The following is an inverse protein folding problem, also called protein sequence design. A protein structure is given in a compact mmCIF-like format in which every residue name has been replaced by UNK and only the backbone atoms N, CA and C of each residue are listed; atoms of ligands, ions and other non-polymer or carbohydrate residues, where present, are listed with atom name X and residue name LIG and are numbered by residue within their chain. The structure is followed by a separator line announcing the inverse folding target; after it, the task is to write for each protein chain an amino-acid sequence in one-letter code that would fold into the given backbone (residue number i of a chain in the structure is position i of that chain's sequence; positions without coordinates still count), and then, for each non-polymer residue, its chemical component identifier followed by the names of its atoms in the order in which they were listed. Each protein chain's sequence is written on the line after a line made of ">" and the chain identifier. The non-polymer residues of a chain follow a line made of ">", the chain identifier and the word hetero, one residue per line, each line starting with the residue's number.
data_IF_172254781421
#
_entry.id   IF_172254781421
#
_cell.length_a   1.000
_cell.length_b   1.000
_cell.length_c   1.000
_cell.angle_alpha   90.00
_cell.angle_beta   90.00
_cell.angle_gamma   90.00
#
_symmetry.space_group_name_H-M   'P 1'
#
loop_
_entity.id
_entity.type
_entity.pdbx_description
1 polymer ?
#
# COMPACT_ATOMS: atom_id res chain seq x y z
N UNK A 1 4.38 22.67 -48.30
CA UNK A 1 5.41 22.55 -47.74
C UNK A 1 5.24 22.61 -45.98
N UNK A 2 4.48 24.18 -45.18
CA UNK A 2 3.94 24.17 -44.06
C UNK A 2 2.63 22.77 -43.19
N UNK A 3 2.41 22.29 -44.47
CA UNK A 3 1.36 21.05 -44.53
C UNK A 3 1.97 19.88 -43.72
N UNK A 4 3.07 19.20 -44.21
CA UNK A 4 3.56 18.48 -43.92
C UNK A 4 4.22 18.21 -42.48
N UNK A 5 4.46 19.80 -42.11
CA UNK A 5 4.92 20.15 -40.88
C UNK A 5 4.17 20.02 -39.91
N UNK A 6 3.51 20.35 -39.95
CA UNK A 6 2.30 20.09 -38.71
C UNK A 6 1.31 18.68 -38.65
N UNK A 7 1.91 17.90 -39.72
CA UNK A 7 1.14 16.19 -39.91
C UNK A 7 2.57 15.78 -38.70
N UNK A 8 3.17 16.15 -39.16
CA UNK A 8 4.63 14.94 -38.74
C UNK A 8 4.80 15.44 -36.72
N UNK A 9 4.60 16.98 -36.66
CA UNK A 9 4.32 17.35 -35.26
C UNK A 9 3.33 16.39 -34.53
N UNK A 10 2.19 16.32 -35.15
CA UNK A 10 0.56 15.95 -34.36
C UNK A 10 0.80 14.00 -34.61
N UNK A 11 1.70 13.23 -35.50
CA UNK A 11 2.27 12.09 -35.73
C UNK A 11 3.44 11.58 -34.10
N UNK A 12 4.32 12.65 -34.27
CA UNK A 12 5.17 12.84 -32.68
C UNK A 12 4.25 12.99 -31.87
N UNK A 13 3.59 13.63 -31.16
CA UNK A 13 2.86 14.00 -29.88
C UNK A 13 1.93 12.72 -29.95
N UNK A 14 0.82 12.20 -30.80
CA UNK A 14 0.38 10.82 -31.08
C UNK A 14 1.09 9.64 -30.26
N UNK A 15 2.56 9.45 -30.83
CA UNK A 15 3.61 8.54 -30.27
C UNK A 15 3.78 8.45 -28.71
N UNK A 16 4.24 10.14 -28.38
CA UNK A 16 4.49 10.51 -26.96
C UNK A 16 3.29 10.09 -26.05
N UNK A 17 2.23 10.31 -26.39
CA UNK A 17 0.77 9.91 -25.90
C UNK A 17 0.75 8.41 -25.42
N UNK A 18 0.79 8.04 -26.74
CA UNK A 18 0.70 6.16 -26.49
C UNK A 18 1.82 5.65 -25.55
N UNK A 19 3.11 6.22 -25.56
CA UNK A 19 4.38 5.76 -24.65
C UNK A 19 3.79 5.81 -23.43
N UNK A 20 3.55 6.98 -22.95
CA UNK A 20 3.39 7.77 -21.59
C UNK A 20 1.77 6.71 -21.31
N UNK A 21 0.88 6.73 -21.90
CA UNK A 21 -0.26 5.20 -21.66
C UNK A 21 0.28 4.14 -21.30
N UNK A 22 0.76 3.94 -22.02
CA UNK A 22 1.57 2.27 -21.95
C UNK A 22 2.20 2.18 -20.79
N UNK A 23 3.03 2.79 -20.39
CA UNK A 23 4.07 2.86 -19.32
C UNK A 23 2.87 3.17 -18.08
N UNK A 24 2.01 4.03 -18.11
CA UNK A 24 1.05 4.46 -17.35
C UNK A 24 0.18 3.36 -16.80
N UNK A 25 -0.51 2.36 -17.58
CA UNK A 25 -0.83 1.04 -17.53
C UNK A 25 0.21 -0.02 -16.96
N UNK A 26 1.09 -0.43 -17.26
CA UNK A 26 2.73 -0.67 -16.53
C UNK A 26 2.49 -0.83 -15.03
N UNK A 27 3.06 0.75 -14.72
CA UNK A 27 3.01 1.25 -13.61
C UNK A 27 1.43 0.47 -12.78
N UNK A 28 0.26 0.98 -13.44
CA UNK A 28 -0.99 0.06 -12.77
C UNK A 28 -0.70 -1.10 -12.38
N UNK A 29 -0.31 -1.73 -13.12
CA UNK A 29 -0.46 -3.61 -12.92
C UNK A 29 0.75 -3.44 -11.87
N UNK A 30 1.98 -2.86 -11.74
CA UNK A 30 2.65 -3.04 -11.02
C UNK A 30 2.06 -2.81 -9.10
N UNK A 31 1.90 -1.60 -9.33
CA UNK A 31 0.84 -1.13 -8.39
C UNK A 31 -0.17 -1.53 -7.54
N UNK A 32 -0.95 -1.92 -8.36
CA UNK A 32 -2.06 -3.21 -7.81
C UNK A 32 -2.03 -4.37 -7.11
N UNK A 33 -0.23 -5.28 -7.78
CA UNK A 33 0.27 -6.48 -7.47
C UNK A 33 1.08 -6.02 -6.15
N UNK A 34 1.43 -4.57 -5.76
CA UNK A 34 2.10 -4.43 -4.49
C UNK A 34 1.22 -4.36 -3.34
N UNK A 35 0.09 -4.19 -4.07
CA UNK A 35 -1.17 -3.74 -2.71
C UNK A 35 -2.04 -4.83 -2.41
N UNK A 36 -2.28 -5.76 -3.29
CA UNK A 36 -2.30 -7.44 -2.98
C UNK A 36 -1.23 -8.00 -2.28
N UNK A 37 -0.13 -8.07 -2.96
CA UNK A 37 1.36 -8.50 -1.54
C UNK A 37 0.95 -7.96 0.12
N UNK A 38 0.63 -6.35 -0.11
CA UNK A 38 0.47 -5.88 1.22
C UNK A 38 -0.53 -6.78 2.21
N UNK A 39 -1.80 -6.90 1.62
CA UNK A 39 -3.20 -7.30 1.85
C UNK A 39 -2.54 -8.61 2.39
N UNK A 40 -1.77 -9.43 1.72
CA UNK A 40 -1.60 -10.98 2.18
C UNK A 40 -0.74 -10.80 2.90
N UNK A 41 0.61 -10.01 3.75
CA UNK A 41 1.16 -9.85 4.26
C UNK A 41 0.58 -9.58 5.72
N UNK A 42 -0.14 -8.86 5.48
CA UNK A 42 -0.92 -8.43 6.93
C UNK A 42 -2.03 -9.15 7.16
N UNK A 43 -2.45 -10.20 6.39
CA UNK A 43 -3.15 -11.27 6.80
C UNK A 43 -2.37 -12.21 7.45
N UNK A 44 -0.98 -12.13 6.87
CA UNK A 44 -0.01 -13.38 7.35
C UNK A 44 0.39 -12.88 9.00
N UNK A 45 0.57 -11.54 8.59
CA UNK A 45 1.10 -11.34 10.23
C UNK A 45 0.23 -11.27 11.32
N UNK A 46 -1.64 -11.31 10.94
CA UNK A 46 -2.23 -10.82 11.45
C UNK A 46 -2.28 -12.42 12.38
N UNK A 47 -2.49 -13.14 11.15
CA UNK A 47 -2.66 -15.28 11.56
C UNK A 47 -1.54 -15.32 12.79
N UNK A 48 0.03 -14.90 12.72
CA UNK A 48 1.28 -15.26 13.32
C UNK A 48 1.00 -14.73 14.63
N UNK A 49 0.43 -13.59 14.75
CA UNK A 49 0.31 -12.99 16.07
C UNK A 49 -0.70 -13.50 16.68
N UNK A 50 -1.98 -14.21 16.34
CA UNK A 50 -2.76 -15.25 17.36
C UNK A 50 -1.84 -16.46 17.21
N UNK A 51 -1.53 -17.18 16.35
CA UNK A 51 -0.70 -18.34 16.89
C UNK A 51 0.73 -18.13 17.85
N UNK A 52 0.88 -17.19 18.11
CA UNK A 52 1.78 -16.71 18.86
C UNK A 52 1.67 -16.31 20.15
N UNK A 53 0.15 -16.35 20.34
CA UNK A 53 -0.26 -15.16 21.76
C UNK A 53 -1.91 -16.52 21.92
N UNK A 54 -1.71 -18.21 21.10
CA UNK A 54 -2.88 -18.56 21.42
C UNK A 54 -2.59 -19.47 23.30
N UNK A 55 -1.68 -19.07 24.11
CA UNK A 55 -1.70 -19.53 24.81
C UNK A 55 -2.48 -17.99 26.09
N UNK A 56 -2.41 -17.02 25.78
CA UNK A 56 -2.91 -15.85 26.42
C UNK A 56 -4.25 -16.24 26.09
N UNK A 57 -4.58 -16.21 24.66
CA UNK A 57 -6.09 -16.35 24.39
C UNK A 57 -6.68 -17.48 25.31
N UNK A 58 -5.86 -18.55 25.58
CA UNK A 58 -6.39 -19.10 25.89
C UNK A 58 -6.71 -19.30 27.75
N UNK A 59 -5.58 -18.54 28.51
CA UNK A 59 -5.78 -18.36 29.63
C UNK A 59 -7.18 -17.15 29.68
N UNK A 60 -7.40 -16.08 28.75
CA UNK A 60 -7.94 -14.88 28.65
C UNK A 60 -9.58 -15.42 28.97
N UNK A 61 -9.85 -16.34 27.79
CA UNK A 61 -11.10 -16.81 27.36
C UNK A 61 -11.68 -17.76 29.16
N UNK A 62 -10.51 -18.42 29.52
CA UNK A 62 -10.83 -19.50 31.10
C UNK A 62 -11.09 -18.46 31.82
N UNK A 63 -10.93 -17.45 32.04
CA UNK A 63 -11.32 -16.14 32.37
C UNK A 63 -12.53 -15.33 32.45
N UNK A 64 -13.26 -16.38 31.28
CA UNK A 64 -14.37 -15.62 31.14
C UNK A 64 -14.97 -14.60 29.93
N UNK A 65 -13.30 -14.01 29.24
CA UNK A 65 -13.60 -13.11 28.39
C UNK A 65 -13.83 -13.54 27.38
N UNK A 66 -15.13 -12.80 26.26
CA UNK A 66 -15.54 -13.24 25.38
C UNK A 66 -14.82 -12.98 23.84
N UNK A 67 -14.95 -14.34 23.41
CA UNK A 67 -14.19 -14.36 22.05
C UNK A 67 -14.11 -13.05 21.56
N UNK A 68 -15.29 -12.11 21.72
CA UNK A 68 -15.56 -11.22 20.77
C UNK A 68 -14.35 -9.68 21.42
N UNK A 69 -14.34 -9.86 22.56
CA UNK A 69 -13.39 -8.76 23.33
C UNK A 69 -11.74 -9.05 22.79
N UNK A 70 -11.06 -10.61 22.82
CA UNK A 70 -9.92 -10.90 22.54
C UNK A 70 -9.90 -10.69 20.85
N UNK A 71 -11.00 -10.82 19.88
CA UNK A 71 -10.87 -10.60 19.12
C UNK A 71 -10.64 -9.01 18.57
N UNK A 72 -11.20 -8.21 19.30
CA UNK A 72 -11.35 -6.17 19.22
C UNK A 72 -9.53 -6.41 19.79
N UNK A 73 -8.90 -7.10 20.57
CA UNK A 73 -7.28 -6.54 21.01
C UNK A 73 -6.65 -6.87 20.05
N UNK A 74 -6.75 -8.00 19.16
CA UNK A 74 -6.04 -8.58 18.01
C UNK A 74 -6.37 -7.47 16.55
N UNK A 75 -7.53 -6.86 16.78
CA UNK A 75 -7.78 -5.46 16.06
C UNK A 75 -7.01 -4.51 16.30
N UNK A 76 -7.19 -4.20 17.23
CA UNK A 76 -6.10 -2.93 17.92
C UNK A 76 -4.72 -3.35 17.06
N UNK A 77 -4.18 -4.09 17.31
CA UNK A 77 -2.82 -4.80 17.17
C UNK A 77 -2.74 -4.35 15.51
N UNK A 78 -3.24 -5.19 14.81
CA UNK A 78 -3.50 -4.54 13.06
C UNK A 78 -3.46 -3.92 13.00
N UNK A 79 -4.14 -2.76 13.32
CA UNK A 79 -4.91 -1.23 13.67
C UNK A 79 -3.13 -0.26 13.95
N UNK A 80 -2.53 -0.92 14.75
CA UNK A 80 -1.16 -0.04 15.22
C UNK A 80 -0.43 -0.14 14.35
N UNK A 81 -0.18 -1.88 13.43
CA UNK A 81 0.92 -1.82 12.63
C UNK A 81 0.28 -1.05 11.28
N UNK A 82 -0.98 -0.70 10.82
CA UNK A 82 -1.14 -0.16 9.82
C UNK A 82 -1.31 1.09 9.80
N UNK A 83 -1.20 1.80 11.01
CA UNK A 83 -0.65 3.12 10.87
C UNK A 83 0.60 3.49 10.97
N UNK A 84 1.19 2.39 11.47
CA UNK A 84 2.75 2.30 11.28
C UNK A 84 3.56 2.18 9.72
N UNK A 85 2.77 1.30 9.15
CA UNK A 85 2.85 1.07 7.87
C UNK A 85 2.62 2.79 7.00
N UNK A 86 1.41 3.17 7.22
CA UNK A 86 0.69 4.33 6.52
C UNK A 86 1.57 5.60 6.88
N UNK A 87 1.94 5.58 7.61
CA UNK A 87 3.17 6.90 7.95
C UNK A 87 4.30 6.77 7.28
N UNK A 88 4.98 5.28 7.18
CA UNK A 88 5.91 4.81 6.19
C UNK A 88 5.76 5.34 4.76
N UNK A 89 4.24 4.94 4.20
CA UNK A 89 3.83 5.25 2.94
C UNK A 89 3.94 6.32 2.60
N UNK A 90 3.17 7.44 3.81
CA UNK A 90 3.77 9.11 3.48
C UNK A 90 5.02 9.37 3.08
N UNK A 91 6.00 9.11 4.12
CA UNK A 91 7.32 9.61 4.08
C UNK A 91 7.91 9.22 3.12
N UNK A 92 7.59 7.49 2.21
CA UNK A 92 8.41 7.41 0.92
C UNK A 92 7.45 8.21 -0.14
N UNK A 93 6.21 8.40 -0.30
CA UNK A 93 5.59 8.98 -1.22
C UNK A 93 6.35 10.74 -0.95
N UNK A 94 6.59 11.27 -0.50
CA UNK A 94 7.51 12.57 -0.52
C UNK A 94 8.57 12.87 -0.40
N UNK A 95 9.37 11.52 -0.10
CA UNK A 95 11.04 11.16 -0.17
C UNK A 95 11.29 10.92 -2.53
N UNK A 96 10.08 10.41 -2.35
CA UNK A 96 9.60 9.54 -3.87
C UNK A 96 9.84 10.74 -4.93
N UNK A 97 8.72 11.53 -4.54
CA UNK A 97 8.46 13.04 -4.99
C UNK A 97 9.48 13.75 -5.47
N UNK A 98 10.49 13.83 -4.25
CA UNK A 98 11.71 15.00 -4.15
C UNK A 98 12.45 13.97 -5.44
N UNK A 99 12.74 12.51 -5.14
CA UNK A 99 13.92 12.00 -5.93
C UNK A 99 13.28 11.75 -7.26
N UNK A 100 12.17 11.48 -7.52
CA UNK A 100 11.45 11.65 -9.20
C UNK A 100 12.04 13.21 -9.41
N UNK A 101 12.01 13.63 -9.23
CA UNK A 101 12.03 15.29 -9.83
C UNK A 101 13.47 15.45 -9.89
N UNK A 102 14.34 15.22 -9.50
CA UNK A 102 15.54 15.41 -9.34
C UNK A 102 16.45 14.55 -10.73
N UNK A 103 15.73 13.51 -10.83
CA UNK A 103 16.01 12.38 -12.03
C UNK A 103 15.41 12.86 -12.95
N UNK A 104 14.01 13.47 -13.10
CA UNK A 104 13.42 13.78 -14.44
C UNK A 104 14.24 14.75 -14.85
N UNK A 105 14.24 15.86 -13.95
CA UNK A 105 14.52 17.32 -14.42
C UNK A 105 16.25 17.10 -15.00
N UNK A 106 17.34 16.71 -14.25
CA UNK A 106 18.83 15.96 -15.17
C UNK A 106 18.42 15.19 -16.28
N UNK A 107 17.39 14.30 -16.75
CA UNK A 107 16.97 13.69 -17.99
C UNK A 107 16.54 14.59 -18.75
N UNK A 108 15.85 15.71 -18.18
CA UNK A 108 15.19 16.45 -19.25
C UNK A 108 16.35 17.22 -19.75
N UNK A 109 17.23 17.92 -18.88
CA UNK A 109 18.19 18.93 -19.08
C UNK A 109 19.10 18.47 -20.27
N UNK A 110 19.29 17.25 -20.01
CA UNK A 110 20.31 16.43 -21.35
C UNK A 110 19.66 16.69 -21.98
N UNK A 111 18.33 15.97 -22.83
CA UNK A 111 17.74 15.68 -23.71
C UNK A 111 17.33 17.08 -24.17
N UNK A 112 17.10 17.83 -23.79
CA UNK A 112 16.50 19.56 -24.33
C UNK A 112 17.78 20.38 -24.04
N UNK A 113 18.69 20.24 -24.22
CA UNK A 113 19.95 20.65 -23.55
C UNK A 113 19.51 22.43 -23.08
N UNK A 114 18.41 22.12 -22.08
CA UNK A 114 17.59 23.39 -21.68
C UNK A 114 17.90 23.51 -20.20
N UNK A 115 18.11 24.33 -19.20
CA UNK A 115 17.92 24.62 -18.09
C UNK A 115 16.55 24.39 -17.50
N UNK A 116 16.09 23.67 -16.63
CA UNK A 116 14.40 23.56 -16.08
C UNK A 116 14.83 23.91 -14.71
N UNK A 117 15.24 25.32 -14.48
CA UNK A 117 15.38 25.94 -12.85
C UNK A 117 13.89 26.10 -12.54
N UNK A 118 13.17 25.53 -11.82
CA UNK A 118 12.27 25.37 -10.80
C UNK A 118 10.95 24.78 -11.52
N UNK A 119 10.71 23.59 -12.46
CA UNK A 119 10.03 22.82 -13.05
C UNK A 119 10.21 21.41 -11.81
N UNK A 120 8.21 21.45 -11.22
CA UNK A 120 8.23 20.74 -10.61
C UNK A 120 7.12 19.72 -11.45
N UNK A 121 8.05 18.35 -11.92
CA UNK A 121 7.31 17.57 -12.88
C UNK A 121 6.49 16.52 -12.23
N UNK A 122 6.82 16.50 -11.46
CA UNK A 122 5.98 15.30 -10.26
C UNK A 122 5.43 16.26 -9.20
N UNK A 123 4.14 16.21 -8.72
CA UNK A 123 3.75 17.49 -8.09
C UNK A 123 2.90 16.36 -7.04
N UNK A 124 3.31 16.95 -5.70
CA UNK A 124 2.87 16.58 -4.70
C UNK A 124 1.62 17.27 -3.82
N UNK A 125 0.08 16.29 -4.46
CA UNK A 125 -1.25 17.33 -4.21
C UNK A 125 -1.91 16.24 -2.73
N UNK A 126 -2.48 16.95 -2.05
CA UNK A 126 -3.47 16.57 -0.91
C UNK A 126 -4.63 15.26 -1.43
N UNK A 127 -4.66 15.28 -2.84
CA UNK A 127 -5.82 14.52 -3.05
C UNK A 127 -4.97 12.89 -3.29
N UNK A 128 -3.82 13.15 -3.43
CA UNK A 128 -3.39 11.61 -3.52
C UNK A 128 -3.03 10.71 -2.20
N UNK A 129 -2.35 11.96 -1.06
CA UNK A 129 -2.61 11.64 0.02
C UNK A 129 -3.93 10.99 0.90
N UNK A 130 -4.83 11.80 1.15
CA UNK A 130 -6.16 11.76 1.09
C UNK A 130 -6.42 10.14 0.46
N UNK A 131 -6.53 9.90 -0.87
CA UNK A 131 -6.58 8.57 -1.89
C UNK A 131 -5.42 7.79 -1.07
N UNK A 132 -4.62 7.89 -0.68
CA UNK A 132 -3.43 6.78 0.05
C UNK A 132 -4.30 6.59 1.36
N UNK A 133 -4.62 7.68 2.39
CA UNK A 133 -5.58 7.36 3.39
C UNK A 133 -6.02 6.38 3.36
N UNK A 134 -7.44 6.57 2.69
CA UNK A 134 -8.17 5.51 2.03
C UNK A 134 -8.27 4.10 2.05
N UNK A 135 -7.13 4.30 0.87
CA UNK A 135 -6.89 3.18 0.40
C UNK A 135 -6.23 2.26 1.64
N UNK A 136 -5.25 2.62 2.40
CA UNK A 136 -4.94 2.04 3.54
C UNK A 136 -5.55 1.32 4.60
N UNK A 137 -6.54 2.60 5.01
CA UNK A 137 -7.75 2.34 5.73
C UNK A 137 -8.71 0.63 5.13
N UNK A 138 -9.07 0.80 4.11
CA UNK A 138 -9.31 -0.33 3.18
C UNK A 138 -8.61 -1.56 3.03
N UNK A 139 -7.39 -1.68 2.95
CA UNK A 139 -6.47 -2.49 3.73
C UNK A 139 -6.45 -3.28 4.59
N UNK A 140 -6.45 -2.02 5.81
CA UNK A 140 -6.06 -3.15 7.09
C UNK A 140 -7.48 -2.93 7.64
N UNK A 141 -8.73 -3.09 6.86
CA UNK A 141 -10.08 -3.59 7.56
C UNK A 141 -9.93 -4.85 7.16
N UNK A 142 -9.99 -4.75 5.67
CA UNK A 142 -10.05 -6.05 4.94
C UNK A 142 -8.96 -7.36 5.71
N UNK A 143 -7.82 -6.69 6.09
CA UNK A 143 -6.76 -8.02 6.35
C UNK A 143 -6.60 -8.24 7.72
N UNK A 144 -7.57 -7.02 8.40
CA UNK A 144 -8.44 -7.38 10.09
C UNK A 144 -8.97 -8.39 10.16
N UNK A 145 -9.75 -8.61 9.34
CA UNK A 145 -11.43 -9.95 8.79
C UNK A 145 -10.70 -11.38 9.19
N UNK A 146 -9.82 -11.67 8.09
CA UNK A 146 -9.43 -12.93 8.50
C UNK A 146 -8.75 -13.11 9.62
N UNK A 147 -7.99 -12.60 10.28
CA UNK A 147 -7.93 -13.54 11.68
C UNK A 147 -8.74 -13.44 12.71
N UNK A 148 -9.93 -12.06 12.43
CA UNK A 148 -11.29 -12.42 13.53
C UNK A 148 -11.90 -13.94 13.25
N UNK A 149 -11.92 -13.77 12.13
CA UNK A 149 -12.92 -14.67 11.46
C UNK A 149 -12.12 -16.57 11.91
N UNK A 150 -10.45 -16.46 12.45
CA UNK A 150 -10.29 -17.55 12.75
C UNK A 150 -9.99 -17.69 14.11
N UNK A 151 -10.45 -16.86 14.95
CA UNK A 151 -10.33 -16.46 16.27
C UNK A 151 -11.66 -17.33 16.85
N UNK A 152 -12.98 -17.03 16.07
CA UNK A 152 -14.00 -17.23 16.64
C UNK A 152 -14.59 -18.40 15.93
N UNK A 153 -13.57 -19.58 15.45
CA UNK A 153 -13.75 -20.86 15.29
C UNK A 153 -12.97 -21.41 15.77
N UNK A 154 -12.09 -21.19 16.61
CA UNK A 154 -10.66 -21.50 17.47
C UNK A 154 -11.33 -22.07 18.78
N UNK A 155 -11.39 -23.48 19.23
CA UNK A 155 -11.82 -24.14 20.46
C UNK A 155 -10.87 -23.84 21.66
N UNK A 156 -10.94 -23.33 22.82
CA UNK A 156 -9.78 -22.71 23.55
C UNK A 156 -9.23 -24.38 24.75
N UNK A 157 -10.15 -25.46 24.09
CA UNK A 157 -10.19 -26.77 24.49
C UNK A 157 -8.92 -27.74 24.02
N UNK A 158 -9.22 -27.57 22.24
CA UNK A 158 -7.45 -27.41 21.62
C UNK A 158 -6.48 -26.93 21.76
N UNK A 159 -6.47 -25.90 22.29
CA UNK A 159 -5.30 -25.18 22.70
C UNK A 159 -4.60 -26.01 23.60
N UNK A 160 -4.88 -26.32 24.74
CA UNK A 160 -4.17 -26.54 26.17
C UNK A 160 -3.99 -27.97 25.58
N UNK A 161 -4.41 -28.69 25.04
CA UNK A 161 -4.07 -30.39 24.38
C UNK A 161 -3.16 -30.08 23.67
N UNK A 162 -2.52 -28.86 22.57
CA UNK A 162 -1.19 -29.12 21.81
C UNK A 162 0.02 -28.96 22.56
N UNK A 163 0.03 -28.83 24.21
CA UNK A 163 1.33 -28.53 24.55
C UNK A 163 1.70 -29.56 25.49
N UNK A 164 1.16 -30.36 25.42
CA UNK A 164 1.83 -31.92 26.31
C UNK A 164 2.60 -32.74 25.12
#
# INVERSE_FOLDING_TARGET
>A
MLSNIITSDNVAITYVEKVIEIFGKFLNIIAITFLFACVVYLMHFGYKSIISNLYEIGILSALGCNNKDIGKLFLLEILMVGIGILGLSLLGMYVGTILSNMVLIESFEYVFNASFDNLDIVIFTWDFVIADLILALIIVVISALFPMFYIRRVKPVNILKAKE
#
